data_IF_447740578893
#
_entry.id   IF_447740578893
#
_cell.length_a   1.000
_cell.length_b   1.000
_cell.length_c   1.000
_cell.angle_alpha   90.00
_cell.angle_beta   90.00
_cell.angle_gamma   90.00
#
_symmetry.space_group_name_H-M   'P 1'
#
loop_
_entity.id
_entity.type
_entity.pdbx_description
1 polymer ?
#
# COMPACT_ATOMS: atom_id res chain seq x y z
N UNK A 1 4.43 3.22 -19.03
CA UNK A 1 3.20 2.76 -17.63
C UNK A 1 4.38 2.60 -16.67
N UNK A 2 4.12 3.62 -15.54
CA UNK A 2 5.26 3.16 -14.53
C UNK A 2 5.51 1.93 -13.75
N UNK A 3 4.92 1.46 -13.50
CA UNK A 3 4.66 -0.03 -13.06
C UNK A 3 5.49 -1.04 -14.21
N UNK A 4 4.62 -1.35 -15.01
CA UNK A 4 5.61 -2.04 -16.56
C UNK A 4 7.08 -1.87 -16.75
N UNK A 5 7.37 -0.26 -16.14
CA UNK A 5 8.53 0.28 -16.22
C UNK A 5 9.47 -0.15 -15.45
N UNK A 6 8.92 0.03 -13.67
CA UNK A 6 9.83 -0.25 -12.80
C UNK A 6 9.80 -1.98 -12.28
N UNK A 7 8.98 -2.68 -13.05
CA UNK A 7 8.82 -4.51 -13.75
C UNK A 7 10.06 -4.67 -14.28
N UNK A 8 10.25 -3.85 -15.38
CA UNK A 8 11.21 -4.25 -16.22
C UNK A 8 12.50 -4.62 -15.65
N UNK A 9 12.82 -3.21 -14.81
CA UNK A 9 13.92 -2.86 -14.07
C UNK A 9 14.53 -4.19 -13.33
N UNK A 10 13.35 -4.69 -12.30
CA UNK A 10 13.21 -5.37 -11.89
C UNK A 10 13.36 -7.33 -12.13
N UNK A 11 13.03 -7.57 -13.56
CA UNK A 11 13.19 -8.63 -14.15
C UNK A 11 14.90 -8.41 -14.88
N UNK A 12 15.65 -7.73 -14.94
CA UNK A 12 16.81 -7.36 -15.96
C UNK A 12 17.57 -7.73 -14.53
N UNK A 13 17.25 -7.80 -13.31
CA UNK A 13 17.82 -7.84 -12.08
C UNK A 13 18.04 -9.42 -12.12
N UNK A 14 16.91 -9.87 -12.81
CA UNK A 14 17.01 -11.65 -12.55
C UNK A 14 17.77 -12.47 -13.38
N UNK A 15 17.67 -11.94 -15.02
CA UNK A 15 18.68 -12.60 -15.66
C UNK A 15 20.12 -12.37 -16.31
N UNK A 16 20.41 -10.92 -15.69
CA UNK A 16 21.77 -10.54 -15.70
C UNK A 16 22.68 -11.19 -14.90
N UNK A 17 23.73 -11.45 -15.44
CA UNK A 17 25.06 -12.59 -14.68
C UNK A 17 25.94 -10.92 -13.61
N UNK A 18 25.91 -12.04 -12.36
CA UNK A 18 26.79 -10.87 -11.49
C UNK A 18 25.98 -10.15 -10.79
N UNK A 19 25.04 -9.90 -10.77
CA UNK A 19 24.06 -9.26 -10.05
C UNK A 19 23.08 -10.37 -9.50
N UNK A 20 21.99 -9.70 -8.44
CA UNK A 20 20.73 -10.69 -7.21
C UNK A 20 19.65 -9.71 -8.10
N UNK A 21 18.53 -10.55 -7.45
CA UNK A 21 16.85 -9.40 -7.95
C UNK A 21 16.66 -9.34 -6.42
N UNK A 22 16.21 -8.00 -7.01
CA UNK A 22 15.56 -6.97 -5.50
C UNK A 22 15.08 -7.56 -4.52
N UNK A 23 15.71 -7.62 -2.99
CA UNK A 23 15.10 -8.27 -1.89
C UNK A 23 13.90 -7.45 -1.40
N UNK A 24 13.11 -6.16 -2.43
CA UNK A 24 11.99 -5.60 -1.74
C UNK A 24 10.58 -6.06 -2.98
N UNK A 25 9.24 -6.10 -2.21
CA UNK A 25 7.76 -5.80 -3.18
C UNK A 25 7.25 -4.50 -3.09
N UNK A 26 7.21 -3.75 -4.03
CA UNK A 26 6.57 -2.33 -4.01
C UNK A 26 5.25 -2.57 -3.73
N UNK A 27 4.21 -1.69 -2.77
CA UNK A 27 3.26 -0.82 -3.55
C UNK A 27 3.12 0.34 -4.10
N UNK A 28 2.20 0.10 -5.53
CA UNK A 28 2.67 1.29 -6.04
C UNK A 28 1.03 1.81 -6.28
N UNK A 29 0.67 3.04 -5.55
CA UNK A 29 -0.58 4.03 -5.48
C UNK A 29 -0.24 4.99 -6.06
N UNK A 30 -1.51 5.38 -6.85
CA UNK A 30 -1.68 6.43 -7.77
C UNK A 30 -2.68 6.76 -8.33
N UNK A 31 -3.23 8.01 -8.66
CA UNK A 31 -4.34 8.48 -9.45
C UNK A 31 -4.20 9.11 -10.90
N UNK A 32 -4.89 8.78 -11.54
CA UNK A 32 -4.90 9.22 -13.01
C UNK A 32 -6.22 9.52 -13.81
N UNK A 33 -6.51 9.17 -15.26
CA UNK A 33 -7.69 10.02 -16.15
C UNK A 33 -8.48 8.54 -15.69
N UNK A 34 -8.13 7.53 -15.29
CA UNK A 34 -9.34 6.66 -15.49
C UNK A 34 -9.51 6.33 -13.96
N UNK A 35 -8.81 7.22 -12.61
CA UNK A 35 -9.45 6.71 -11.40
C UNK A 35 -8.18 6.36 -10.55
N UNK A 36 -8.73 6.16 -9.25
CA UNK A 36 -7.48 5.48 -7.94
C UNK A 36 -6.73 4.09 -8.66
N UNK A 37 -5.79 3.69 -8.51
CA UNK A 37 -4.42 2.81 -8.89
C UNK A 37 -3.83 2.29 -7.68
N UNK A 38 -4.22 1.07 -7.66
CA UNK A 38 -3.13 -0.01 -6.95
C UNK A 38 -2.19 -0.99 -6.96
N UNK A 39 -0.94 -0.77 -7.39
CA UNK A 39 -0.05 -2.28 -7.93
C UNK A 39 0.67 -2.71 -7.13
N UNK A 40 0.81 -4.04 -7.12
CA UNK A 40 1.99 -4.70 -6.58
C UNK A 40 3.01 -4.87 -7.31
N UNK A 41 4.26 -4.42 -7.30
CA UNK A 41 5.30 -5.12 -7.62
C UNK A 41 5.89 -6.08 -7.36
N UNK A 42 6.70 -7.18 -7.84
CA UNK A 42 6.88 -8.25 -6.99
C UNK A 42 8.79 -8.36 -7.44
N UNK A 43 9.84 -9.24 -6.90
CA UNK A 43 11.03 -8.97 -7.36
C UNK A 43 11.35 -9.64 -8.22
N UNK A 44 10.46 -10.91 -8.68
CA UNK A 44 10.14 -11.56 -9.62
C UNK A 44 9.92 -10.70 -11.31
N UNK A 45 9.89 -9.32 -11.29
CA UNK A 45 9.65 -8.98 -12.26
C UNK A 45 7.66 -8.34 -12.63
N UNK A 46 6.94 -9.65 -12.16
CA UNK A 46 5.70 -9.74 -11.98
C UNK A 46 5.12 -8.63 -11.47
N UNK A 47 4.25 -7.99 -11.77
CA UNK A 47 3.06 -7.07 -11.43
C UNK A 47 1.74 -7.28 -11.31
N UNK A 48 0.49 -6.96 -10.62
CA UNK A 48 -0.75 -7.07 -10.24
C UNK A 48 -1.48 -6.22 -10.29
N UNK A 49 -2.70 -5.50 -10.31
CA UNK A 49 -3.44 -4.44 -10.09
C UNK A 49 -4.49 -5.26 -8.66
N UNK A 50 -4.34 -4.21 -7.86
CA UNK A 50 -5.71 -4.76 -6.42
C UNK A 50 -6.60 -3.82 -6.25
N UNK A 51 -7.66 -4.01 -5.44
CA UNK A 51 -8.66 -3.24 -5.35
C UNK A 51 -8.03 -2.90 -3.48
N UNK A 52 -7.78 -3.81 -2.75
CA UNK A 52 -6.96 -3.55 -2.00
C UNK A 52 -5.85 -4.95 -1.61
N UNK A 53 -5.13 -4.32 -1.10
CA UNK A 53 -3.77 -5.52 -0.66
C UNK A 53 -2.82 -5.22 0.26
N UNK A 54 -2.59 -6.17 0.83
CA UNK A 54 -1.47 -5.80 1.64
C UNK A 54 -0.13 -6.77 1.26
N UNK A 55 1.28 -6.48 2.11
CA UNK A 55 2.57 -7.13 2.08
C UNK A 55 3.27 -6.96 3.14
N UNK A 56 4.17 -7.89 3.04
CA UNK A 56 4.95 -8.19 4.55
C UNK A 56 4.74 -9.23 5.63
N UNK A 57 5.17 -9.12 6.66
CA UNK A 57 4.98 -10.14 7.93
C UNK A 57 3.19 -10.47 7.92
N UNK A 58 2.85 -11.58 8.01
CA UNK A 58 1.45 -11.89 8.61
C UNK A 58 0.26 -11.00 6.79
N UNK A 59 0.66 -10.98 6.01
CA UNK A 59 0.23 -10.09 4.56
C UNK A 59 -1.07 -10.86 4.50
N UNK A 60 -1.06 -12.40 4.59
CA UNK A 60 -2.21 -13.45 4.53
C UNK A 60 -3.54 -12.69 5.49
N UNK A 61 -3.26 -12.77 6.50
CA UNK A 61 -4.33 -12.42 7.67
C UNK A 61 -4.95 -10.89 7.47
N UNK A 62 -4.05 -9.75 7.16
CA UNK A 62 -4.22 -8.14 6.49
C UNK A 62 -5.22 -8.49 5.24
N UNK A 63 -4.70 -9.45 4.31
CA UNK A 63 -5.70 -9.52 3.37
C UNK A 63 -6.89 -9.84 3.42
N UNK A 64 -6.96 -11.09 4.10
CA UNK A 64 -8.47 -11.80 4.61
C UNK A 64 -9.01 -10.83 5.31
N UNK A 65 -9.15 -9.63 5.90
CA UNK A 65 -9.41 -8.44 6.64
C UNK A 65 -9.63 -7.36 5.71
N UNK A 66 -8.91 -7.28 4.62
CA UNK A 66 -9.34 -5.89 3.49
C UNK A 66 -10.88 -6.96 2.80
N UNK A 67 -10.49 -7.93 2.66
CA UNK A 67 -11.65 -8.66 1.76
C UNK A 67 -12.94 -8.70 2.62
N UNK A 68 -12.65 -8.73 3.25
CA UNK A 68 -14.32 -8.71 4.36
C UNK A 68 -14.79 -7.38 4.61
N UNK A 69 -14.43 -6.19 4.36
CA UNK A 69 -14.20 -4.57 4.74
C UNK A 69 -14.41 -4.01 3.44
N UNK A 70 -13.71 -4.13 2.52
CA UNK A 70 -13.27 -3.12 0.90
C UNK A 70 -14.79 -3.50 0.97
N UNK A 71 -15.31 -1.89 0.38
CA UNK A 71 -16.10 -1.36 -0.72
C UNK A 71 -15.69 -0.80 -2.06
N UNK A 72 -16.40 -0.79 -2.94
CA UNK A 72 -15.84 -0.28 -4.15
C UNK A 72 -16.27 1.22 -3.80
N UNK A 73 -17.61 1.67 -2.77
CA UNK A 73 -17.88 2.64 -2.86
C UNK A 73 -17.35 3.98 -1.67
N UNK A 74 -15.71 3.61 -1.17
CA UNK A 74 -15.49 3.71 -0.16
C UNK A 74 -15.01 5.47 -0.28
N UNK A 75 -14.82 5.89 0.23
CA UNK A 75 -14.33 7.55 0.44
C UNK A 75 -12.81 7.21 0.98
N UNK A 76 -12.29 8.71 0.87
CA UNK A 76 -10.77 8.80 0.96
C UNK A 76 -10.54 8.43 2.66
N UNK A 77 -12.05 8.69 3.34
CA UNK A 77 -11.95 8.64 5.30
C UNK A 77 -11.96 7.46 5.51
N UNK A 78 -13.24 6.90 4.94
CA UNK A 78 -13.01 5.42 4.93
C UNK A 78 -12.34 4.51 4.97
N UNK A 79 -11.47 4.70 3.76
CA UNK A 79 -10.61 3.81 2.99
C UNK A 79 -8.88 3.88 3.80
N UNK A 80 -8.56 4.95 4.67
CA UNK A 80 -8.16 5.56 5.63
C UNK A 80 -8.02 4.59 6.95
N UNK A 81 -9.57 4.69 7.45
CA UNK A 81 -9.74 3.98 8.34
C UNK A 81 -9.66 2.52 8.18
N UNK A 82 -9.84 2.01 7.34
CA UNK A 82 -9.68 0.53 7.05
C UNK A 82 -8.14 -0.17 6.60
N UNK A 83 -7.41 0.95 6.32
CA UNK A 83 -6.06 0.84 6.02
C UNK A 83 -5.47 0.77 7.65
N UNK A 84 -5.97 1.05 8.62
CA UNK A 84 -5.67 1.29 9.71
C UNK A 84 -5.65 0.18 10.57
N UNK A 85 -7.22 0.03 10.67
CA UNK A 85 -7.91 -1.16 11.50
C UNK A 85 -7.09 -2.30 10.50
N UNK A 86 -6.68 -2.54 9.45
CA UNK A 86 -6.12 -3.71 8.62
C UNK A 86 -4.80 -3.67 9.05
N UNK A 87 -3.81 -2.53 9.49
CA UNK A 87 -2.64 -2.55 10.06
C UNK A 87 -2.58 -3.27 11.26
N UNK A 88 -3.57 -2.55 12.04
CA UNK A 88 -3.78 -3.06 13.32
C UNK A 88 -4.01 -4.52 14.10
N UNK A 89 -4.53 -5.84 13.34
CA UNK A 89 -4.49 -7.15 13.15
C UNK A 89 -3.13 -7.52 12.91
N UNK A 90 -2.27 -6.71 12.05
CA UNK A 90 -0.78 -7.36 11.71
C UNK A 90 0.46 -6.84 13.41
N UNK A 91 0.06 -5.80 13.60
CA UNK A 91 1.11 -5.36 14.25
C UNK A 91 0.99 -5.62 15.93
N UNK A 92 2.36 -5.77 15.69
CA UNK A 92 2.77 -6.60 17.93
C UNK A 92 2.86 -5.06 18.37
N UNK A 93 1.95 -5.02 19.43
CA UNK A 93 1.78 -3.50 20.45
C UNK A 93 1.17 -2.71 20.15
N UNK A 94 1.34 -1.39 20.77
CA UNK A 94 0.44 -0.57 20.41
C UNK A 94 0.93 0.78 19.15
N UNK A 95 -0.24 0.98 18.23
CA UNK A 95 0.14 1.97 17.19
C UNK A 95 -0.12 3.61 17.81
N UNK A 96 1.21 4.30 17.37
CA UNK A 96 1.18 5.51 17.66
C UNK A 96 1.62 6.01 16.27
N UNK A 97 1.54 7.64 16.39
CA UNK A 97 2.08 8.42 15.25
C UNK A 97 3.55 8.26 14.73
N UNK A 98 4.39 7.85 15.89
CA UNK A 98 5.50 7.89 15.09
C UNK A 98 6.10 6.46 14.82
N UNK A 99 4.90 5.42 15.10
CA UNK A 99 5.27 4.21 14.33
C UNK A 99 4.33 3.87 13.24
N UNK A 100 3.78 4.39 12.75
CA UNK A 100 2.90 4.37 11.80
C UNK A 100 3.45 5.36 10.84
N UNK A 101 3.64 5.52 9.39
CA UNK A 101 3.48 6.10 8.51
C UNK A 101 2.49 6.15 7.60
N UNK A 102 1.73 7.34 7.37
CA UNK A 102 0.15 6.76 6.39
C UNK A 102 0.19 7.85 5.21
N UNK A 103 0.55 7.43 3.78
CA UNK A 103 0.13 8.29 2.71
C UNK A 103 -0.64 8.66 1.49
N UNK A 104 -1.41 9.98 1.50
CA UNK A 104 -2.56 9.47 0.83
C UNK A 104 -2.01 10.41 -0.49
N UNK A 105 -3.16 9.74 -1.92
CA UNK A 105 -3.27 10.27 -3.14
C UNK A 105 -4.75 10.12 -3.92
N UNK A 106 -5.36 11.56 -3.91
CA UNK A 106 -6.84 11.38 -4.25
C UNK A 106 -6.88 11.88 -5.79
N UNK A 107 -7.75 12.17 -5.99
CA UNK A 107 -8.58 12.91 -7.49
C UNK A 107 -7.64 13.71 -7.92
N UNK A 108 -7.22 15.04 -6.88
CA UNK A 108 -6.53 16.08 -7.22
C UNK A 108 -4.69 15.92 -7.72
N UNK A 109 -4.31 14.44 -7.78
CA UNK A 109 -3.37 13.92 -7.99
C UNK A 109 -2.46 14.19 -7.52
N UNK A 110 -2.10 14.81 -5.87
CA UNK A 110 -1.30 14.62 -4.98
C UNK A 110 -0.97 13.54 -3.99
N UNK A 111 0.46 13.52 -3.94
CA UNK A 111 0.95 12.64 -3.32
C UNK A 111 1.40 13.19 -1.84
N UNK A 112 0.64 12.52 -0.56
CA UNK A 112 0.77 13.57 0.54
C UNK A 112 1.02 12.27 1.24
N UNK A 113 2.07 12.82 2.21
CA UNK A 113 2.46 11.96 3.88
C UNK A 113 1.88 12.59 4.58
N UNK A 114 1.26 12.01 5.34
CA UNK A 114 0.57 12.64 6.62
C UNK A 114 1.37 13.21 7.50
N UNK A 115 0.95 14.42 8.78
CA UNK A 115 2.11 14.36 9.42
C UNK A 115 1.93 14.04 10.67
N UNK A 116 2.74 13.53 11.51
CA UNK A 116 2.18 13.32 13.05
C UNK A 116 1.21 13.30 13.55
N UNK A 117 0.57 14.41 13.35
CA UNK A 117 -0.54 14.84 14.32
C UNK A 117 -2.12 14.55 13.35
N UNK A 118 -1.99 14.57 12.11
CA UNK A 118 -2.85 14.13 11.16
C UNK A 118 -3.13 12.62 11.74
N UNK A 119 -1.78 11.69 11.71
CA UNK A 119 -1.65 10.64 12.02
C UNK A 119 -2.73 10.25 13.01
N UNK A 120 -2.27 10.68 13.89
CA UNK A 120 -2.74 10.82 15.66
C UNK A 120 -4.29 10.91 15.71
N UNK A 121 -4.67 12.24 14.76
CA UNK A 121 -6.20 12.31 15.27
C UNK A 121 -6.97 11.13 14.42
N UNK A 122 -6.50 10.35 13.20
CA UNK A 122 -7.01 9.35 12.68
C UNK A 122 -7.04 8.10 13.58
N UNK A 123 -5.97 7.93 14.36
CA UNK A 123 -5.81 6.85 15.62
C UNK A 123 -7.02 6.84 16.31
N UNK A 124 -7.11 8.11 16.60
CA UNK A 124 -7.79 8.52 18.21
C UNK A 124 -9.11 8.28 17.42
N UNK A 125 -9.91 8.48 16.27
CA UNK A 125 -11.10 8.06 15.58
C UNK A 125 -11.22 6.30 15.75
N UNK A 126 -10.15 5.64 15.51
CA UNK A 126 -10.23 4.69 15.13
C UNK A 126 -10.23 3.30 16.31
N UNK A 127 -10.47 4.12 17.54
CA UNK A 127 -10.50 3.48 18.95
C UNK A 127 -11.87 3.59 19.41
#
# INVERSE_FOLDING_TARGET
>A
MLVRDTAGVCQEYTQSGGVRPFGVSLLVAGYDDDGPHLFQVDPSGAYFGWKATAIGKNFKNARSFLERRYREDMDLEDAIHNALLTMREGFEGEMDEHNIELAVVDQDRKFRILTPSEVRDYLDEAN
#
